data_IF_719389422497
#
_entry.id   IF_719389422497
#
_cell.length_a   1.000
_cell.length_b   1.000
_cell.length_c   1.000
_cell.angle_alpha   90.00
_cell.angle_beta   90.00
_cell.angle_gamma   90.00
#
_symmetry.space_group_name_H-M   'P 1'
#
loop_
_entity.id
_entity.type
_entity.pdbx_description
1 polymer ?
#
# COMPACT_ATOMS: atom_id res chain seq x y z
N UNK A 1 10.09 7.38 -2.77
CA UNK A 1 11.37 7.46 -2.57
C UNK A 1 12.36 6.88 -2.96
N UNK A 2 12.31 5.36 -2.99
CA UNK A 2 12.81 4.46 -3.13
C UNK A 2 12.11 3.76 -4.73
N UNK A 3 12.52 3.67 -5.49
CA UNK A 3 11.39 2.93 -6.39
C UNK A 3 11.02 1.61 -6.33
N UNK A 4 9.77 1.86 -6.16
CA UNK A 4 9.17 0.58 -5.08
C UNK A 4 8.76 -0.57 -6.96
N UNK A 5 9.09 0.04 -8.09
CA UNK A 5 8.47 -0.45 -8.98
C UNK A 5 9.13 -1.94 -9.31
N UNK A 6 10.27 -2.28 -8.73
CA UNK A 6 10.49 -3.91 -8.31
C UNK A 6 9.62 -4.76 -7.17
N UNK A 7 9.23 -4.44 -6.07
CA UNK A 7 8.65 -4.96 -5.40
C UNK A 7 7.21 -5.46 -6.17
N UNK A 8 6.67 -4.63 -6.99
CA UNK A 8 5.22 -5.05 -7.56
C UNK A 8 5.01 -5.74 -8.60
N UNK A 9 6.21 -5.78 -9.62
CA UNK A 9 5.99 -6.03 -11.08
C UNK A 9 5.21 -7.53 -11.06
N UNK A 10 5.49 -8.56 -9.59
CA UNK A 10 5.86 -10.15 -10.05
C UNK A 10 4.28 -10.42 -9.46
N UNK A 11 3.98 -9.97 -8.80
CA UNK A 11 2.51 -10.59 -7.73
C UNK A 11 0.82 -10.03 -8.71
N UNK A 12 1.01 -9.46 -9.71
CA UNK A 12 -0.07 -8.39 -10.68
C UNK A 12 -0.87 -9.41 -11.37
N UNK A 13 -1.40 -10.20 -11.15
CA UNK A 13 -2.65 -11.38 -11.07
C UNK A 13 -3.73 -10.63 -10.26
N UNK A 14 -4.74 -9.63 -10.59
CA UNK A 14 -5.92 -9.15 -10.34
C UNK A 14 -6.77 -10.58 -10.54
N UNK A 15 -7.13 -11.35 -9.51
CA UNK A 15 -8.20 -12.11 -9.47
C UNK A 15 -9.62 -11.70 -9.12
N UNK A 16 -10.33 -12.11 -9.94
CA UNK A 16 -11.84 -11.69 -10.04
C UNK A 16 -12.41 -12.63 -9.38
N UNK A 17 -13.51 -12.98 -8.10
CA UNK A 17 -14.73 -14.09 -7.82
C UNK A 17 -15.63 -12.75 -7.88
N UNK A 18 -16.48 -13.50 -7.88
CA UNK A 18 -18.35 -13.06 -7.99
C UNK A 18 -18.98 -13.68 -6.11
N UNK A 19 -19.09 -12.79 -5.64
CA UNK A 19 -19.82 -12.75 -4.31
C UNK A 19 -21.23 -13.75 -4.39
N UNK A 20 -21.29 -14.55 -3.67
CA UNK A 20 -22.46 -15.65 -3.71
C UNK A 20 -23.16 -15.59 -2.53
N UNK A 21 -22.68 -14.75 -1.17
CA UNK A 21 -23.59 -14.68 0.04
C UNK A 21 -23.26 -13.52 0.61
N UNK A 22 -23.71 -12.52 1.04
CA UNK A 22 -23.77 -11.24 2.38
C UNK A 22 -24.40 -11.82 3.30
N UNK A 23 -23.56 -11.32 4.41
CA UNK A 23 -24.59 -12.05 6.00
C UNK A 23 -23.88 -11.14 6.85
N UNK A 24 -24.23 -9.28 6.39
CA UNK A 24 -23.51 -8.29 7.21
C UNK A 24 -22.28 -8.06 7.09
N UNK A 25 -21.12 -7.79 7.77
CA UNK A 25 -20.00 -7.21 7.11
C UNK A 25 -18.96 -8.58 6.68
N UNK A 26 -19.73 -10.31 6.57
CA UNK A 26 -19.36 -11.44 6.23
C UNK A 26 -19.87 -11.52 4.76
N UNK A 27 -18.83 -11.58 3.42
CA UNK A 27 -19.25 -11.24 2.55
C UNK A 27 -18.59 -13.07 1.81
N UNK A 28 -18.77 -13.59 1.37
CA UNK A 28 -18.48 -14.99 0.63
C UNK A 28 -18.54 -15.05 -0.78
N UNK A 29 -17.60 -15.19 -0.89
CA UNK A 29 -17.46 -15.07 -2.71
C UNK A 29 -16.76 -16.23 -3.48
N UNK A 30 -17.08 -16.37 -4.64
CA UNK A 30 -16.14 -17.51 -5.66
C UNK A 30 -15.67 -17.19 -6.62
N UNK A 31 -14.58 -18.11 -7.21
CA UNK A 31 -13.92 -17.55 -8.12
C UNK A 31 -12.40 -17.29 -7.68
N UNK A 32 -12.14 -16.97 -6.04
CA UNK A 32 -10.59 -16.90 -5.63
C UNK A 32 -9.24 -17.62 -5.13
N UNK A 33 -9.43 -18.72 -6.02
CA UNK A 33 -8.38 -20.21 -5.76
C UNK A 33 -7.34 -19.61 -5.81
N UNK A 34 -6.55 -18.91 -6.51
CA UNK A 34 -5.51 -18.58 -6.17
C UNK A 34 -5.03 -17.11 -5.15
N UNK A 35 -5.82 -16.59 -4.61
CA UNK A 35 -5.71 -15.64 -3.61
C UNK A 35 -5.22 -16.04 -2.41
N UNK A 36 -5.02 -15.41 -1.13
CA UNK A 36 -4.35 -15.93 0.44
C UNK A 36 -5.05 -15.30 1.08
N UNK A 37 -5.42 -16.08 2.10
CA UNK A 37 -5.72 -15.73 3.69
C UNK A 37 -5.38 -14.73 3.95
N UNK A 38 -5.40 -13.59 4.54
CA UNK A 38 -5.36 -11.68 4.58
C UNK A 38 -5.06 -11.35 3.56
N UNK A 39 -5.50 -11.80 1.87
CA UNK A 39 -4.92 -10.54 1.41
C UNK A 39 -6.60 -9.49 1.38
N UNK A 40 -6.11 -8.36 1.07
CA UNK A 40 -7.34 -7.23 1.02
C UNK A 40 -7.88 -7.16 -0.61
N UNK A 41 -9.03 -7.12 -0.21
CA UNK A 41 -10.21 -7.54 -1.62
C UNK A 41 -10.79 -5.93 -1.48
N UNK A 42 -11.15 -5.64 -3.06
CA UNK A 42 -12.44 -4.36 -2.88
C UNK A 42 -13.86 -5.57 -3.14
N UNK A 43 -14.74 -5.09 -2.90
CA UNK A 43 -15.85 -6.13 -3.14
C UNK A 43 -17.37 -4.67 -3.70
N UNK A 44 -17.20 -5.38 -4.93
CA UNK A 44 -18.92 -4.53 -5.63
C UNK A 44 -18.49 -3.23 -6.68
N UNK A 45 -19.56 -2.41 -6.99
CA UNK A 45 -19.29 -1.16 -7.79
C UNK A 45 -18.16 -0.45 -6.81
N UNK A 46 -18.83 -0.12 -5.68
CA UNK A 46 -17.77 0.39 -4.91
C UNK A 46 -16.66 0.19 -4.10
N UNK A 47 -16.08 -1.22 -4.63
CA UNK A 47 -14.47 -1.31 -4.33
C UNK A 47 -14.62 -1.22 -2.65
N UNK A 48 -15.52 -1.70 -2.26
CA UNK A 48 -15.76 -1.84 -0.32
C UNK A 48 -14.68 -2.42 -0.23
N UNK A 49 -13.65 -2.34 0.80
CA UNK A 49 -12.45 -2.91 1.49
C UNK A 49 -12.75 -3.90 2.44
N UNK A 50 -12.47 -4.95 2.14
CA UNK A 50 -11.93 -6.28 2.84
C UNK A 50 -10.96 -7.16 2.68
N UNK A 51 -10.94 -8.53 3.72
CA UNK A 51 -10.01 -8.80 4.12
C UNK A 51 -10.63 -10.70 4.23
N UNK A 52 -9.91 -11.22 3.40
CA UNK A 52 -9.94 -12.70 3.29
C UNK A 52 -9.92 -13.11 4.48
N UNK A 53 -10.32 -13.71 5.74
CA UNK A 53 -10.49 -14.30 6.58
C UNK A 53 -10.30 -15.98 6.82
N UNK A 54 -10.77 -16.33 5.28
CA UNK A 54 -10.32 -17.82 5.56
C UNK A 54 -10.95 -18.24 3.73
N UNK A 55 -10.46 -19.42 3.66
CA UNK A 55 -10.87 -20.13 2.28
C UNK A 55 -11.31 -21.57 2.24
N UNK A 56 -12.24 -22.03 1.78
CA UNK A 56 -13.06 -23.13 1.83
C UNK A 56 -13.11 -23.80 0.38
N UNK A 57 -12.37 -24.48 -0.62
CA UNK A 57 -12.91 -25.36 -1.64
C UNK A 57 -13.03 -24.06 -2.76
N UNK A 58 -12.42 -23.08 -2.74
CA UNK A 58 -12.30 -22.31 -3.84
C UNK A 58 -13.35 -21.12 -3.61
N UNK A 59 -13.92 -20.84 -2.40
CA UNK A 59 -14.80 -20.03 -1.51
C UNK A 59 -14.06 -19.19 -1.15
N UNK A 60 -13.90 -18.24 -0.90
CA UNK A 60 -13.57 -17.42 0.23
C UNK A 60 -14.45 -16.58 1.50
N UNK A 61 -14.08 -16.62 2.52
CA UNK A 61 -15.13 -15.37 3.25
C UNK A 61 -14.15 -14.11 3.60
N UNK A 62 -14.59 -13.84 3.57
CA UNK A 62 -14.30 -12.41 3.30
C UNK A 62 -15.04 -11.40 4.23
N UNK A 63 -14.16 -10.15 5.40
CA UNK A 63 -14.77 -9.61 6.38
C UNK A 63 -14.80 -8.05 5.80
N UNK A 64 -15.37 -7.89 5.14
CA UNK A 64 -15.69 -5.91 4.55
C UNK A 64 -15.78 -5.10 6.19
N UNK A 65 -15.03 -4.13 5.17
CA UNK A 65 -14.72 -3.11 7.18
C UNK A 65 -15.73 -2.04 6.78
N UNK A 66 -16.27 -1.92 5.90
CA UNK A 66 -17.36 -0.41 5.64
C UNK A 66 -18.78 -1.76 5.83
N UNK A 67 -19.72 -0.70 5.47
CA UNK A 67 -21.66 -1.11 5.55
C UNK A 67 -21.71 -1.76 4.33
N UNK A 68 -22.20 -3.12 4.33
CA UNK A 68 -22.30 -3.86 3.00
C UNK A 68 -24.27 -3.41 2.55
N UNK A 69 -24.90 -2.56 3.05
CA UNK A 69 -25.72 -2.62 2.46
C UNK A 69 -25.82 -2.08 0.81
N UNK A 70 -27.00 -3.32 0.20
CA UNK A 70 -26.28 -3.06 -1.41
C UNK A 70 -26.29 -3.96 -1.68
N UNK A 71 -25.13 -4.25 -1.14
CA UNK A 71 -24.28 -5.34 -2.19
C UNK A 71 -25.35 -6.92 -1.89
N UNK A 72 -24.88 -7.61 -3.34
CA UNK A 72 -25.68 -8.66 -3.12
C UNK A 72 -24.38 -9.35 -3.97
N UNK A 73 -25.24 -10.91 -4.14
CA UNK A 73 -24.84 -11.94 -5.01
C UNK A 73 -25.37 -11.66 -6.49
N UNK A 74 -23.76 -12.05 -6.83
CA UNK A 74 -23.01 -11.69 -8.70
C UNK A 74 -21.95 -10.00 -8.27
N UNK A 75 -22.23 -9.43 -7.19
CA UNK A 75 -21.18 -8.70 -7.39
C UNK A 75 -19.73 -8.97 -7.58
N UNK A 76 -18.85 -8.20 -7.96
CA UNK A 76 -17.56 -8.25 -8.28
C UNK A 76 -17.04 -8.26 -7.11
N UNK A 77 -15.56 -9.52 -6.68
CA UNK A 77 -14.43 -8.94 -6.14
C UNK A 77 -13.48 -9.09 -6.57
N UNK A 78 -12.63 -8.43 -6.62
CA UNK A 78 -11.32 -8.30 -7.00
C UNK A 78 -10.48 -8.24 -5.65
N UNK A 79 -9.28 -9.21 -5.78
CA UNK A 79 -8.31 -9.09 -5.18
C UNK A 79 -6.77 -8.36 -5.39
N UNK A 80 -6.43 -7.47 -4.30
CA UNK A 80 -5.15 -7.25 -4.82
C UNK A 80 -3.97 -8.06 -5.14
N UNK A 81 -3.54 -8.69 -3.82
CA UNK A 81 -2.67 -10.27 -3.88
C UNK A 81 -1.77 -9.14 -2.70
N UNK A 82 -2.22 -8.79 -1.80
CA UNK A 82 -1.33 -8.59 -0.79
C UNK A 82 -2.27 -8.30 0.26
N UNK A 83 -1.79 -8.25 1.38
CA UNK A 83 -1.82 -8.22 2.80
C UNK A 83 -2.47 -6.70 3.08
N UNK A 84 -2.99 -6.31 4.12
CA UNK A 84 -3.36 -5.33 4.69
C UNK A 84 -1.97 -4.69 5.29
N UNK A 85 -1.67 -3.95 4.12
CA UNK A 85 -0.36 -2.62 4.35
C UNK A 85 -0.62 -1.42 4.70
N UNK A 86 0.55 -0.66 5.08
CA UNK A 86 0.98 0.55 5.35
C UNK A 86 1.50 1.07 5.01
N UNK A 87 1.57 2.39 4.15
CA UNK A 87 2.46 3.21 3.53
C UNK A 87 3.32 4.16 4.07
N UNK A 88 4.26 3.75 4.18
CA UNK A 88 5.13 4.61 5.42
C UNK A 88 6.06 5.53 4.40
N UNK A 89 6.53 6.94 5.09
CA UNK A 89 6.51 8.02 4.34
C UNK A 89 6.64 9.25 5.47
N UNK A 90 7.53 10.25 4.28
CA UNK A 90 7.03 11.38 5.18
C UNK A 90 5.51 12.51 4.91
N UNK A 91 5.77 13.04 5.57
CA UNK A 91 3.88 13.75 5.76
C UNK A 91 2.62 12.76 6.89
N UNK A 92 3.40 11.64 7.38
CA UNK A 92 2.37 10.68 8.02
C UNK A 92 2.14 11.38 9.33
N UNK A 93 3.19 12.19 10.11
CA UNK A 93 3.05 12.27 11.83
C UNK A 93 2.35 13.53 11.96
N UNK A 94 1.94 14.22 10.29
CA UNK A 94 1.00 15.78 10.49
C UNK A 94 -0.36 15.18 10.51
N UNK A 95 -0.56 13.93 10.05
CA UNK A 95 -1.75 13.83 9.50
C UNK A 95 -2.96 12.63 10.90
N UNK A 96 -3.75 12.81 10.54
CA UNK A 96 -4.69 12.05 11.80
C UNK A 96 -5.48 10.58 10.33
N UNK A 97 -5.08 9.67 10.40
CA UNK A 97 -5.49 8.01 9.62
C UNK A 97 -6.61 7.64 10.56
N UNK A 98 -7.54 6.81 9.72
CA UNK A 98 -8.44 5.82 10.35
C UNK A 98 -7.74 4.43 9.97
N UNK A 99 -8.60 3.35 10.76
CA UNK A 99 -7.71 1.53 10.57
C UNK A 99 -7.36 0.94 9.64
N UNK A 100 -7.60 1.93 8.22
CA UNK A 100 -6.84 1.01 7.48
C UNK A 100 -6.17 1.98 6.39
N UNK A 101 -5.27 3.00 7.25
CA UNK A 101 -4.90 4.55 6.83
C UNK A 101 -4.94 5.27 5.76
N UNK A 102 -6.39 5.44 5.57
CA UNK A 102 -7.15 6.79 5.03
C UNK A 102 -7.18 8.23 5.56
N UNK A 103 -6.47 9.10 4.57
CA UNK A 103 -6.48 10.23 5.86
C UNK A 103 -7.80 10.94 5.85
N UNK A 104 -7.67 11.22 7.79
CA UNK A 104 -9.25 11.83 7.65
C UNK A 104 -9.48 13.09 7.54
N UNK A 105 -8.82 13.84 7.31
CA UNK A 105 -8.64 15.62 6.68
C UNK A 105 -9.42 15.80 5.26
N UNK A 106 -8.67 14.76 4.58
CA UNK A 106 -8.95 14.75 2.84
C UNK A 106 -10.10 13.91 2.90
N UNK A 107 -10.93 12.79 3.30
CA UNK A 107 -11.69 12.31 3.52
C UNK A 107 -13.00 13.31 3.61
N UNK A 108 -12.68 13.86 4.98
CA UNK A 108 -13.80 15.30 5.19
C UNK A 108 -14.09 16.09 4.20
N UNK A 109 -12.36 16.65 3.89
CA UNK A 109 -13.00 17.41 2.05
C UNK A 109 -13.47 17.00 0.79
N UNK A 110 -13.17 15.33 0.69
CA UNK A 110 -14.39 15.32 -0.61
C UNK A 110 -15.74 14.76 -0.17
N UNK A 111 -16.44 14.55 0.96
CA UNK A 111 -17.40 14.05 1.63
C UNK A 111 -17.86 14.44 2.63
N UNK A 112 -17.98 15.52 3.45
CA UNK A 112 -17.85 16.57 4.24
C UNK A 112 -18.23 15.82 5.82
N UNK A 113 -18.89 15.81 6.79
CA UNK A 113 -18.96 15.56 7.92
C UNK A 113 -19.09 14.15 8.15
N UNK A 114 -19.26 13.16 6.85
CA UNK A 114 -19.99 11.56 7.15
C UNK A 114 -18.94 11.16 6.17
N UNK A 115 -18.15 10.04 6.29
CA UNK A 115 -17.52 9.19 5.57
C UNK A 115 -17.90 8.19 4.73
N UNK A 116 -18.33 8.61 3.72
CA UNK A 116 -18.90 8.21 2.37
C UNK A 116 -17.97 6.56 1.95
N UNK A 117 -19.00 5.54 1.64
CA UNK A 117 -18.76 4.31 1.31
C UNK A 117 -17.86 4.32 0.09
N UNK A 118 -16.53 3.16 0.28
CA UNK A 118 -15.97 3.25 -1.26
C UNK A 118 -15.23 4.04 -1.05
N UNK A 119 -14.67 5.59 -0.44
CA UNK A 119 -13.91 6.74 -0.20
C UNK A 119 -12.31 5.77 -0.60
N UNK A 120 -11.78 5.95 -1.44
CA UNK A 120 -10.24 5.74 -1.88
C UNK A 120 -9.66 6.94 -1.53
N UNK A 121 -8.74 7.36 -0.90
CA UNK A 121 -7.87 8.87 -1.10
C UNK A 121 -6.06 7.79 -0.64
N UNK A 122 -5.45 8.75 -1.22
CA UNK A 122 -3.89 7.73 -0.81
C UNK A 122 -3.40 8.49 0.62
N UNK A 123 -2.73 7.45 0.96
CA UNK A 123 -2.25 7.43 2.27
C UNK A 123 -1.21 8.65 3.00
N UNK A 124 -0.03 9.22 1.81
CA UNK A 124 0.59 10.01 1.90
C UNK A 124 -0.33 10.66 0.16
N UNK A 125 0.35 12.08 0.73
CA UNK A 125 0.07 13.46 -0.22
C UNK A 125 1.11 13.38 -1.51
N UNK A 126 0.43 12.60 -2.57
CA UNK A 126 1.41 12.93 -3.75
C UNK A 126 2.28 14.34 -4.65
N UNK A 127 1.70 15.12 -4.17
CA UNK A 127 2.33 16.10 -4.74
C UNK A 127 2.97 16.80 -3.81
N UNK A 128 3.07 16.58 -2.44
CA UNK A 128 3.41 17.53 -1.20
C UNK A 128 5.00 17.29 -1.29
N UNK A 129 6.17 18.31 -1.99
CA UNK A 129 7.72 18.00 -2.20
C UNK A 129 8.37 18.10 -1.38
N UNK A 130 9.23 17.44 -0.74
CA UNK A 130 10.02 17.22 0.45
C UNK A 130 11.61 16.82 -0.08
N UNK A 131 12.28 18.25 0.83
CA UNK A 131 13.75 18.41 0.29
C UNK A 131 14.63 16.74 1.09
N UNK A 132 14.79 16.24 0.14
CA UNK A 132 15.38 15.02 0.00
C UNK A 132 17.31 15.46 0.00
N UNK A 133 17.73 14.90 1.22
CA UNK A 133 19.23 15.00 1.28
C UNK A 133 20.05 13.69 1.96
N UNK A 134 20.28 12.84 0.71
CA UNK A 134 21.35 12.40 0.51
C UNK A 134 22.46 11.75 1.57
N UNK A 135 22.67 10.64 2.40
CA UNK A 135 23.50 10.26 3.15
C UNK A 135 24.78 9.27 2.61
N UNK A 136 24.26 8.83 1.24
CA UNK A 136 25.36 7.48 0.27
C UNK A 136 25.62 8.11 -0.87
N UNK A 137 26.84 7.67 -1.07
CA UNK A 137 27.17 7.98 -2.78
C UNK A 137 26.95 7.10 -4.00
N UNK A 138 26.91 7.69 -5.34
CA UNK A 138 26.92 6.44 -6.11
C UNK A 138 27.85 5.79 -6.43
N UNK A 139 28.11 4.83 -5.91
CA UNK A 139 29.35 3.27 -6.00
C UNK A 139 29.24 2.59 -4.57
N UNK A 140 28.42 3.54 -3.58
CA UNK A 140 27.85 3.25 -1.91
C UNK A 140 27.48 1.82 -2.56
N UNK A 141 27.73 0.27 -1.39
CA UNK A 141 27.58 -1.03 -1.19
C UNK A 141 26.21 -0.48 0.18
N UNK A 142 24.60 -0.77 -0.43
CA UNK A 142 24.12 -0.65 1.07
C UNK A 142 22.92 -2.15 1.49
N UNK A 143 22.64 -2.18 2.61
CA UNK A 143 22.21 -3.37 3.13
C UNK A 143 20.73 -3.17 3.46
N UNK A 144 19.60 -3.81 3.83
CA UNK A 144 18.76 -3.89 4.41
C UNK A 144 18.97 -3.17 5.94
N UNK A 145 18.58 -2.02 6.42
CA UNK A 145 18.75 -1.04 7.43
C UNK A 145 19.40 0.09 7.42
N UNK A 146 20.33 0.17 6.61
CA UNK A 146 20.95 1.31 6.36
C UNK A 146 20.24 2.51 5.57
N UNK A 147 20.68 3.72 6.52
CA UNK A 147 20.10 5.19 5.68
C UNK A 147 20.73 5.65 4.42
N UNK A 148 19.92 5.41 3.74
CA UNK A 148 20.18 6.35 2.47
C UNK A 148 19.60 7.81 2.09
N UNK A 149 19.13 8.17 3.11
CA UNK A 149 18.92 9.44 2.86
C UNK A 149 17.79 10.29 3.90
N UNK A 150 17.58 11.48 3.87
CA UNK A 150 16.52 11.99 5.50
C UNK A 150 15.84 12.99 4.24
N UNK A 151 14.71 13.31 5.19
CA UNK A 151 13.87 14.20 4.96
C UNK A 151 14.01 15.15 6.55
N UNK A 152 13.31 16.40 6.24
CA UNK A 152 12.75 16.80 7.39
C UNK A 152 11.53 16.97 6.96
N UNK A 153 11.11 16.37 7.98
CA UNK A 153 9.57 16.21 7.80
C UNK A 153 8.82 17.34 8.87
N UNK A 154 9.30 17.49 9.94
CA UNK A 154 8.74 18.27 10.92
C UNK A 154 9.77 19.33 11.41
N UNK A 155 9.41 20.70 12.28
CA UNK A 155 10.42 21.40 12.89
C UNK A 155 11.49 20.23 14.05
N UNK A 156 10.74 18.97 14.66
CA UNK A 156 11.26 18.85 15.24
C UNK A 156 11.81 17.16 15.12
N UNK A 157 11.37 16.59 13.88
CA UNK A 157 11.46 15.06 12.98
C UNK A 157 12.45 15.05 11.98
N UNK A 158 13.30 14.67 11.76
CA UNK A 158 14.38 14.01 10.63
C UNK A 158 13.88 12.66 10.72
N UNK A 159 13.12 12.64 9.75
CA UNK A 159 12.48 11.37 8.69
C UNK A 159 14.19 11.05 8.23
N UNK A 160 14.03 9.68 8.17
CA UNK A 160 15.56 8.86 8.23
C UNK A 160 14.86 7.61 6.66
N UNK A 161 15.26 7.48 5.66
CA UNK A 161 14.63 7.03 4.33
C UNK A 161 15.97 5.44 4.28
N UNK A 162 14.94 4.49 4.90
CA UNK A 162 16.40 3.16 4.82
C UNK A 162 15.89 2.22 3.62
N UNK A 163 17.25 1.29 3.69
CA UNK A 163 16.87 0.40 2.70
C UNK A 163 16.13 -0.63 3.12
N UNK A 164 14.94 -1.40 2.49
CA UNK A 164 13.90 -2.34 3.42
C UNK A 164 14.71 -3.47 3.80
N UNK A 165 13.97 -4.07 4.58
CA UNK A 165 15.00 -5.26 4.72
C UNK A 165 14.90 -6.57 4.15
N UNK A 166 15.95 -7.57 3.92
CA UNK A 166 16.23 -8.25 3.02
C UNK A 166 16.68 -7.79 2.11
N UNK A 167 17.15 -6.20 1.55
CA UNK A 167 17.48 -6.02 0.34
C UNK A 167 19.24 -5.18 0.60
N UNK A 168 19.89 -5.91 -0.49
CA UNK A 168 21.04 -4.99 -0.45
C UNK A 168 21.78 -5.18 -1.83
N UNK A 169 22.46 -4.08 -2.17
CA UNK A 169 22.75 -3.75 -3.42
C UNK A 169 24.10 -2.72 -3.66
N UNK A 170 24.04 -2.11 -5.16
CA UNK A 170 25.03 -0.64 -4.79
C UNK A 170 24.56 0.02 -5.26
N UNK A 171 24.69 1.78 -5.03
CA UNK A 171 23.64 2.81 -5.41
C UNK A 171 24.46 3.05 -6.50
N UNK A 172 23.26 3.06 -7.60
CA UNK A 172 23.72 3.44 -9.38
C UNK A 172 24.10 5.00 -9.10
N UNK A 173 22.06 5.78 -8.59
CA UNK A 173 22.48 7.15 -9.29
C UNK A 173 21.47 7.65 -7.77
N UNK A 174 22.16 8.84 -7.05
CA UNK A 174 20.99 9.54 -5.83
C UNK A 174 21.21 11.05 -6.49
N UNK A 175 20.15 11.38 -6.37
CA UNK A 175 19.72 13.21 -6.28
C UNK A 175 19.35 13.68 -5.08
N UNK A 176 20.33 14.83 -4.85
CA UNK A 176 19.80 15.64 -3.49
C UNK A 176 18.42 16.51 -4.43
N UNK A 177 17.68 17.12 -3.54
CA UNK A 177 16.44 17.89 -4.13
C UNK A 177 15.47 17.64 -4.10
N UNK A 178 13.96 18.49 -4.24
CA UNK A 178 12.82 18.37 -4.15
C UNK A 178 12.30 17.51 -4.76
N UNK A 179 11.68 15.95 -3.74
CA UNK A 179 10.90 15.32 -4.59
C UNK A 179 9.78 14.67 -4.05
N UNK A 180 8.77 14.21 -4.56
CA UNK A 180 7.17 14.05 -4.18
C UNK A 180 7.42 12.41 -3.57
N UNK A 181 6.24 11.54 -2.80
CA UNK A 181 6.85 10.74 -2.11
C UNK A 181 6.66 9.37 -3.24
N UNK A 182 6.50 9.38 -4.38
CA UNK A 182 6.54 9.16 -5.64
C UNK A 182 7.58 9.07 -6.46
N UNK A 183 8.41 10.36 -6.64
CA UNK A 183 10.01 10.01 -7.68
C UNK A 183 10.83 9.85 -6.90
N UNK A 184 11.24 9.00 -7.92
CA UNK A 184 12.82 8.30 -7.68
C UNK A 184 13.97 9.13 -7.83
N UNK A 185 14.40 9.21 -6.33
CA UNK A 185 15.78 9.83 -6.25
C UNK A 185 16.86 9.08 -6.00
N UNK A 186 16.79 7.53 -6.12
CA UNK A 186 17.77 6.94 -5.73
C UNK A 186 17.61 5.90 -6.61
N UNK A 187 18.42 4.99 -7.23
CA UNK A 187 18.43 3.72 -7.52
C UNK A 187 19.49 2.78 -7.36
N UNK A 188 19.59 1.72 -7.26
CA UNK A 188 20.98 0.73 -6.88
C UNK A 188 20.18 -0.61 -7.89
N UNK A 189 21.46 -1.45 -7.91
CA UNK A 189 21.22 -2.85 -8.39
C UNK A 189 21.04 -3.81 -7.06
N UNK A 190 20.08 -4.46 -7.18
CA UNK A 190 19.85 -5.55 -6.37
C UNK A 190 20.88 -7.06 -6.76
N UNK A 191 21.54 -7.31 -5.29
CA UNK A 191 22.48 -8.53 -5.92
C UNK A 191 22.00 -9.39 -5.49
N UNK A 192 20.42 -9.53 -5.17
CA UNK A 192 19.81 -10.29 -5.14
C UNK A 192 19.44 -11.24 -6.68
N UNK A 193 20.63 -12.41 -6.77
CA UNK A 193 20.96 -13.15 -7.27
C UNK A 193 21.70 -13.84 -7.30
N UNK A 194 21.41 -14.83 -6.21
CA UNK A 194 21.82 -16.19 -5.86
C UNK A 194 21.32 -16.55 -4.29
N UNK A 195 20.40 -17.22 -4.64
CA UNK A 195 19.80 -17.68 -3.40
C UNK A 195 18.71 -18.95 -3.98
N UNK A 196 18.82 -19.55 -4.41
CA UNK A 196 18.25 -20.77 -5.11
C UNK A 196 18.17 -21.56 -3.68
#
# INVERSE_FOLDING_TARGET
LVGSEMCIRDRGRTLSGKVIKVSGPLVVADGLEDANVSDVVRVGEQHLIGEILNMTGGSASIQVYEETSGLGPGAEVVTTGMPLSVELGPGMLENIYDGIQRPLPEIRALTGECIARGVQVPALNREKKWAFTPTVKKGDKVSGGDVIGTVQETSAVLHRIMVPPKMAGTVKEIQSGEFTVEQTCLLYTSDAADEL
#
